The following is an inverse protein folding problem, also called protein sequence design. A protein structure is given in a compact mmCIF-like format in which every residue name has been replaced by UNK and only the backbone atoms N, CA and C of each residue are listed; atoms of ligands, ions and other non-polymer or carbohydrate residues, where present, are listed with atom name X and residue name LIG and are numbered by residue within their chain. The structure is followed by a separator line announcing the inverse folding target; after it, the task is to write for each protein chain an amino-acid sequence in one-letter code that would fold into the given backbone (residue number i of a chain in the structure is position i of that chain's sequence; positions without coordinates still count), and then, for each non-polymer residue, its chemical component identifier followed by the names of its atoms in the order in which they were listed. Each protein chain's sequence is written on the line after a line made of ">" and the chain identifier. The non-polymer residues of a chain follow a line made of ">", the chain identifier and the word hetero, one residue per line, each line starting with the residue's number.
data_IF_619150984509
#
_entry.id   IF_619150984509
#
_cell.length_a   1.000
_cell.length_b   1.000
_cell.length_c   1.000
_cell.angle_alpha   90.00
_cell.angle_beta   90.00
_cell.angle_gamma   90.00
#
_symmetry.space_group_name_H-M   'P 1'
#
loop_
_entity.id
_entity.type
_entity.pdbx_description
1 polymer ?
#
# COMPACT_ATOMS: atom_id res chain seq x y z
N UNK A 1 -37.13 15.36 22.65
CA UNK A 1 -35.59 16.60 22.28
C UNK A 1 -34.52 15.81 23.13
N UNK A 2 -33.92 15.77 24.39
CA UNK A 2 -32.92 14.79 24.84
C UNK A 2 -32.45 13.80 24.42
N UNK A 3 -33.50 13.17 24.29
CA UNK A 3 -33.25 11.40 23.49
C UNK A 3 -33.18 11.80 22.14
N UNK A 4 -33.53 12.51 21.26
CA UNK A 4 -33.18 12.65 20.17
C UNK A 4 -31.93 13.24 19.58
N UNK A 5 -31.71 13.73 20.37
CA UNK A 5 -30.38 14.71 20.47
C UNK A 5 -28.96 13.91 20.44
N UNK A 6 -30.03 12.91 21.44
CA UNK A 6 -28.50 12.21 22.33
C UNK A 6 -28.27 10.93 21.42
N UNK A 7 -29.49 10.70 20.59
CA UNK A 7 -29.36 9.65 19.12
C UNK A 7 -28.34 9.89 17.91
N UNK A 8 -28.79 11.50 18.12
CA UNK A 8 -27.94 12.04 16.90
C UNK A 8 -26.35 11.78 17.06
N UNK A 9 -26.29 12.75 18.60
CA UNK A 9 -24.69 12.65 19.14
C UNK A 9 -23.77 11.44 18.74
N UNK A 10 -24.80 10.06 19.44
CA UNK A 10 -24.27 8.54 19.65
C UNK A 10 -23.96 8.44 18.04
N UNK A 11 -25.15 8.52 17.59
CA UNK A 11 -24.71 8.39 15.39
C UNK A 11 -23.36 9.39 14.98
N UNK A 12 -23.15 10.13 15.40
CA UNK A 12 -21.98 10.99 15.08
C UNK A 12 -20.77 10.23 15.51
N UNK A 13 -21.15 9.68 17.25
CA UNK A 13 -19.76 9.43 17.52
C UNK A 13 -19.39 8.09 17.03
N UNK A 14 -20.18 7.25 16.96
CA UNK A 14 -19.94 5.89 16.13
C UNK A 14 -19.78 6.30 14.62
N UNK A 15 -20.04 7.10 13.83
CA UNK A 15 -19.13 7.83 12.99
C UNK A 15 -17.92 8.27 12.62
N UNK A 16 -16.92 8.65 13.57
CA UNK A 16 -15.98 9.13 14.32
C UNK A 16 -15.31 8.26 14.35
N UNK A 17 -15.87 6.62 15.27
CA UNK A 17 -15.16 5.53 15.48
C UNK A 17 -14.74 4.95 14.10
N UNK A 18 -15.61 4.95 13.30
CA UNK A 18 -15.37 4.13 11.69
C UNK A 18 -14.82 5.26 11.15
N UNK A 19 -14.44 6.58 10.94
CA UNK A 19 -13.80 7.26 10.37
C UNK A 19 -11.95 7.78 11.23
N UNK A 20 -12.18 7.47 12.49
CA UNK A 20 -10.65 6.54 13.37
C UNK A 20 -10.13 5.73 12.52
N UNK A 21 -11.13 4.48 12.48
CA UNK A 21 -10.48 3.10 12.06
C UNK A 21 -9.99 3.49 10.93
N UNK A 22 -10.74 4.21 9.15
CA UNK A 22 -10.02 3.89 8.36
C UNK A 22 -8.70 4.60 8.50
N UNK A 23 -8.59 5.78 8.90
CA UNK A 23 -7.51 6.89 8.82
C UNK A 23 -6.31 5.86 9.39
N UNK A 24 -6.36 5.30 10.74
CA UNK A 24 -5.33 4.46 11.53
C UNK A 24 -5.09 3.37 10.56
N UNK A 25 -5.46 3.01 9.75
CA UNK A 25 -5.28 1.40 9.00
C UNK A 25 -4.58 2.03 7.73
N UNK A 26 -4.81 3.02 7.09
CA UNK A 26 -4.50 3.53 6.26
C UNK A 26 -3.01 4.10 6.71
N UNK A 27 -2.33 4.75 7.65
CA UNK A 27 -1.51 5.37 7.99
C UNK A 27 -0.41 4.51 8.69
N UNK A 28 -1.66 3.60 9.72
CA UNK A 28 -0.05 2.57 10.50
C UNK A 28 0.69 2.01 9.46
N UNK A 29 1.80 1.95 10.32
CA UNK A 29 3.21 1.20 9.41
C UNK A 29 2.57 -0.53 10.06
N UNK A 30 2.75 -1.31 8.45
CA UNK A 30 2.25 -2.91 8.13
C UNK A 30 3.33 -3.66 8.89
N UNK A 31 4.94 -3.02 8.70
CA UNK A 31 6.04 -3.40 9.57
C UNK A 31 5.87 -4.08 11.56
N UNK A 32 5.08 -2.80 11.65
CA UNK A 32 5.27 -2.73 13.05
C UNK A 32 3.98 -3.82 13.51
N UNK A 33 2.82 -3.87 12.73
CA UNK A 33 1.76 -4.87 12.72
C UNK A 33 1.94 -6.12 12.62
N UNK A 34 2.91 -6.60 11.77
CA UNK A 34 3.32 -7.61 11.77
C UNK A 34 4.39 -8.27 12.65
N UNK A 35 4.70 -7.38 13.01
CA UNK A 35 6.02 -7.93 14.10
C UNK A 35 5.65 -8.22 15.51
N UNK A 36 4.16 -7.21 15.86
CA UNK A 36 3.73 -7.44 16.98
C UNK A 36 2.66 -8.51 16.75
N UNK A 37 1.97 -9.38 15.52
CA UNK A 37 1.31 -10.65 15.46
C UNK A 37 2.28 -11.49 15.54
N UNK A 38 3.35 -11.50 14.85
CA UNK A 38 4.30 -13.06 15.33
C UNK A 38 5.15 -12.81 16.81
N UNK A 39 4.70 -11.80 17.64
CA UNK A 39 5.00 -11.73 18.47
C UNK A 39 3.70 -12.06 19.93
N UNK A 40 2.92 -12.45 18.91
CA UNK A 40 1.80 -13.43 19.44
C UNK A 40 0.76 -12.41 19.73
N UNK A 41 0.46 -11.02 19.64
CA UNK A 41 -0.71 -10.24 19.75
C UNK A 41 -1.67 -10.70 18.95
N UNK A 42 -2.78 -11.00 20.02
CA UNK A 42 -4.04 -11.01 19.15
C UNK A 42 -4.87 -9.90 18.24
N UNK A 43 -4.83 -8.82 18.49
CA UNK A 43 -4.90 -7.58 18.20
C UNK A 43 -4.14 -7.51 16.69
N UNK A 44 -3.02 -7.51 16.72
CA UNK A 44 -2.35 -7.30 16.15
C UNK A 44 -2.50 -8.12 14.72
N UNK A 45 -2.43 -9.36 15.15
CA UNK A 45 -3.51 -10.71 14.32
C UNK A 45 -4.44 -10.99 13.61
N UNK A 46 -5.37 -9.61 14.30
CA UNK A 46 -6.79 -9.23 13.51
C UNK A 46 -6.47 -8.58 12.73
N UNK A 47 -5.46 -7.32 13.39
CA UNK A 47 -5.36 -5.99 12.41
C UNK A 47 -4.70 -6.47 10.97
N UNK A 48 -3.78 -7.43 11.11
CA UNK A 48 -2.84 -8.03 10.18
C UNK A 48 -4.01 -8.53 9.04
N UNK A 49 -4.99 -9.30 9.47
CA UNK A 49 -5.69 -10.18 8.59
C UNK A 49 -6.48 -8.88 7.95
N UNK A 50 -7.23 -7.99 8.72
CA UNK A 50 -7.88 -6.57 8.06
C UNK A 50 -7.13 -6.00 6.60
N UNK A 51 -5.53 -5.65 7.11
CA UNK A 51 -4.53 -5.32 6.64
C UNK A 51 -4.54 -6.47 4.95
N UNK A 52 -4.72 -7.54 4.50
CA UNK A 52 -4.44 -8.23 3.73
C UNK A 52 -5.14 -8.12 2.72
N UNK A 53 -6.60 -7.63 2.99
CA UNK A 53 -7.59 -7.07 1.79
C UNK A 53 -8.29 -5.91 1.90
N UNK A 54 -7.09 -4.71 1.59
CA UNK A 54 -7.39 -3.40 1.92
C UNK A 54 -9.02 -3.29 1.00
N UNK A 55 -9.06 -3.32 0.16
CA UNK A 55 -10.38 -2.84 -0.93
C UNK A 55 -11.76 -3.68 -0.30
N UNK A 56 -11.43 -4.55 0.70
CA UNK A 56 -12.75 -5.21 1.16
C UNK A 56 -12.78 -4.63 2.51
N UNK A 57 -11.62 -4.38 3.37
CA UNK A 57 -11.58 -3.45 4.88
C UNK A 57 -12.36 -2.05 4.04
N UNK A 58 -11.86 -1.30 3.33
CA UNK A 58 -12.38 0.55 3.08
C UNK A 58 -13.62 0.16 2.87
N UNK A 59 -14.40 -1.00 2.04
CA UNK A 59 -15.56 -1.31 1.51
C UNK A 59 -16.49 -0.96 2.55
N UNK A 60 -16.24 -2.07 3.48
CA UNK A 60 -16.82 -1.76 4.49
C UNK A 60 -16.89 -0.72 5.60
N UNK A 61 -16.02 -0.33 5.84
CA UNK A 61 -15.99 1.14 6.30
C UNK A 61 -16.79 2.19 5.71
N UNK A 62 -16.57 2.44 4.75
CA UNK A 62 -17.20 3.42 3.98
C UNK A 62 -18.40 3.05 3.69
N UNK A 63 -19.37 2.06 3.90
CA UNK A 63 -20.54 1.78 3.99
C UNK A 63 -20.99 1.95 5.34
N UNK A 64 -20.40 1.85 6.32
CA UNK A 64 -20.76 2.31 7.78
C UNK A 64 -20.96 3.82 7.81
N UNK A 65 -19.87 4.34 7.30
CA UNK A 65 -19.56 6.29 7.42
C UNK A 65 -21.06 6.53 6.93
N UNK A 66 -20.99 5.97 5.19
CA UNK A 66 -22.50 6.68 5.14
C UNK A 66 -23.30 6.74 5.60
N UNK A 67 -23.66 5.17 5.85
CA UNK A 67 -25.10 4.65 6.43
C UNK A 67 -25.36 5.46 7.93
N UNK A 68 -24.40 5.47 8.44
CA UNK A 68 -24.53 6.54 10.31
C UNK A 68 -24.95 8.21 9.41
N UNK A 69 -23.80 8.61 8.86
CA UNK A 69 -24.21 9.92 8.07
C UNK A 69 -25.30 9.95 7.62
N UNK A 70 -25.95 9.39 6.79
CA UNK A 70 -27.67 9.21 6.35
C UNK A 70 -28.31 9.30 7.49
N UNK A 71 -28.18 8.18 8.62
CA UNK A 71 -28.87 7.93 9.63
C UNK A 71 -29.58 9.17 10.23
N UNK A 72 -27.80 9.71 10.67
CA UNK A 72 -27.55 11.27 11.82
C UNK A 72 -28.57 11.99 10.82
N UNK A 73 -28.81 12.33 9.78
CA UNK A 73 -29.24 13.00 8.90
C UNK A 73 -30.32 13.27 8.83
N UNK A 74 -30.93 12.12 8.50
CA UNK A 74 -32.96 11.58 8.48
C UNK A 74 -33.26 11.97 10.09
N UNK A 75 -32.30 11.28 11.10
CA UNK A 75 -33.36 11.69 12.39
C UNK A 75 -32.67 13.10 12.83
N UNK A 76 -32.25 13.71 12.37
CA UNK A 76 -32.05 15.51 12.85
C UNK A 76 -33.31 16.12 11.90
N UNK A 77 -33.66 15.46 10.23
CA UNK A 77 -34.65 16.20 9.61
C UNK A 77 -36.29 15.63 10.05
N UNK A 78 -35.91 14.64 10.75
CA UNK A 78 -37.89 14.65 11.31
C UNK A 78 -37.91 15.06 12.79
N UNK A 79 -36.61 15.03 13.40
CA UNK A 79 -37.05 15.24 14.74
C UNK A 79 -36.83 17.25 15.22
N UNK A 80 -35.36 17.44 15.00
CA UNK A 80 -35.07 18.47 14.98
C UNK A 80 -36.42 19.94 14.25
N UNK A 81 -36.41 19.27 12.95
CA UNK A 81 -36.69 20.37 12.08
C UNK A 81 -38.36 20.78 12.65
N UNK A 82 -38.89 19.61 13.66
CA UNK A 82 -40.47 19.89 13.55
C UNK A 82 -40.32 20.89 15.14
N UNK A 83 -39.49 21.31 15.70
CA UNK A 83 -39.37 22.11 16.76
C UNK A 83 -38.94 23.19 16.22
N UNK A 84 -38.07 23.24 15.32
CA UNK A 84 -37.40 24.96 15.00
C UNK A 84 -39.09 25.30 13.81
N UNK A 85 -39.55 24.85 13.10
CA UNK A 85 -40.24 24.81 12.39
C UNK A 85 -41.61 26.31 12.80
N UNK A 86 -41.90 25.80 14.32
CA UNK A 86 -42.94 26.33 14.61
C UNK A 86 -42.44 28.03 15.08
N UNK A 87 -41.27 28.08 16.02
CA UNK A 87 -40.67 29.59 16.23
C UNK A 87 -40.32 30.40 14.79
N UNK A 88 -40.10 29.76 13.47
CA UNK A 88 -40.15 30.46 12.50
C UNK A 88 -41.04 30.87 11.94
N UNK A 89 -41.94 29.75 11.48
CA UNK A 89 -43.34 30.11 11.38
C UNK A 89 -44.16 31.46 11.74
N UNK A 90 -43.25 31.71 12.95
CA UNK A 90 -43.62 33.06 13.76
C UNK A 90 -43.12 34.20 13.14
N UNK A 91 -41.90 34.25 12.42
CA UNK A 91 -41.85 35.31 11.84
C UNK A 91 -42.47 35.64 10.58
N UNK A 92 -42.63 36.76 10.70
CA UNK A 92 -43.48 37.52 9.59
C UNK A 92 -43.09 37.77 8.07
N UNK A 93 -41.66 37.64 8.07
CA UNK A 93 -41.18 37.52 6.70
C UNK A 93 -40.66 36.25 6.51
N UNK A 94 -41.10 35.24 6.98
CA UNK A 94 -40.54 33.51 6.38
C UNK A 94 -41.74 32.60 6.52
N UNK A 95 -42.56 32.65 7.35
CA UNK A 95 -44.02 32.58 7.13
C UNK A 95 -44.25 31.66 6.73
N UNK A 96 -44.69 31.19 5.23
CA UNK A 96 -45.07 30.01 4.45
C UNK A 96 -43.57 29.19 4.26
N UNK A 97 -42.65 29.97 3.88
CA UNK A 97 -40.67 29.48 3.72
C UNK A 97 -40.69 28.79 5.30
N UNK A 98 -41.30 28.92 6.45
CA UNK A 98 -40.26 27.91 7.49
C UNK A 98 -40.30 26.79 7.19
N UNK A 99 -40.80 26.25 6.88
CA UNK A 99 -40.70 24.48 6.72
C UNK A 99 -39.34 24.18 5.95
N UNK A 100 -38.74 25.25 5.25
CA UNK A 100 -37.80 24.58 3.67
C UNK A 100 -36.57 25.46 4.58
N UNK A 101 -36.60 26.46 5.12
CA UNK A 101 -35.27 27.50 6.05
C UNK A 101 -35.13 26.23 7.51
N UNK A 102 -36.14 25.82 7.69
CA UNK A 102 -35.46 24.98 9.31
C UNK A 102 -34.68 23.62 8.75
N UNK A 103 -35.76 23.03 7.82
CA UNK A 103 -34.49 21.77 6.94
C UNK A 103 -33.44 22.12 6.86
N UNK A 104 -33.24 23.47 6.04
CA UNK A 104 -31.71 24.15 5.52
C UNK A 104 -30.66 24.46 6.84
N UNK A 105 -31.40 24.95 7.81
CA UNK A 105 -30.69 25.13 9.02
C UNK A 105 -30.52 24.50 9.65
N UNK A 106 -31.22 23.38 10.04
CA UNK A 106 -31.09 21.59 10.76
C UNK A 106 -29.82 21.32 10.05
N UNK A 107 -30.11 20.75 8.92
CA UNK A 107 -29.15 20.04 8.01
C UNK A 107 -27.91 20.99 7.76
N UNK A 108 -27.75 22.30 7.86
CA UNK A 108 -26.30 23.26 7.77
C UNK A 108 -26.04 22.61 9.44
N UNK A 109 -26.42 22.82 10.28
CA UNK A 109 -26.40 22.40 11.59
C UNK A 109 -25.90 21.32 11.68
N UNK A 110 -26.39 20.31 11.65
CA UNK A 110 -25.66 18.47 11.85
C UNK A 110 -25.05 18.47 10.67
N UNK A 111 -24.93 18.93 9.87
CA UNK A 111 -23.63 18.45 9.16
C UNK A 111 -22.44 19.43 9.53
N UNK A 112 -22.43 20.39 10.30
CA UNK A 112 -20.94 21.13 10.78
C UNK A 112 -20.51 20.29 12.16
N UNK A 113 -21.78 20.31 12.79
CA UNK A 113 -21.46 19.19 13.97
C UNK A 113 -20.96 17.57 13.47
N UNK A 114 -20.82 17.00 12.51
CA UNK A 114 -21.04 15.74 11.84
C UNK A 114 -19.70 15.79 11.30
N UNK A 115 -19.04 17.23 10.62
CA UNK A 115 -17.61 17.14 10.12
C UNK A 115 -16.90 17.09 11.19
N UNK A 116 -17.41 18.07 12.43
CA UNK A 116 -16.01 18.41 13.30
C UNK A 116 -15.90 17.32 14.34
N UNK A 117 -17.04 16.83 14.96
CA UNK A 117 -16.82 15.48 15.76
C UNK A 117 -16.70 14.36 15.09
N UNK A 118 -17.63 14.12 14.26
CA UNK A 118 -17.32 12.86 13.37
C UNK A 118 -16.66 12.94 12.66
N UNK A 119 -15.70 13.80 11.72
CA UNK A 119 -14.71 13.20 10.98
C UNK A 119 -13.76 13.95 11.43
N UNK A 120 -13.19 15.63 11.61
CA UNK A 120 -11.79 15.94 11.79
C UNK A 120 -11.30 15.63 12.67
N UNK A 121 -11.89 15.52 13.61
CA UNK A 121 -11.32 15.14 15.34
C UNK A 121 -11.25 13.77 15.48
N UNK A 122 -11.72 13.07 14.96
CA UNK A 122 -11.06 11.76 14.93
C UNK A 122 -10.39 11.44 14.18
N UNK A 123 -10.63 12.28 12.92
CA UNK A 123 -9.13 11.93 11.80
C UNK A 123 -8.06 12.39 12.38
N UNK A 124 -7.84 13.72 13.00
CA UNK A 124 -6.43 14.25 13.82
C UNK A 124 -6.44 13.14 14.62
N UNK A 125 -6.73 12.71 15.62
CA UNK A 125 -6.85 11.31 16.76
C UNK A 125 -6.06 10.16 16.15
N UNK A 126 -6.56 9.68 15.10
CA UNK A 126 -5.91 8.72 14.36
C UNK A 126 -4.40 9.10 13.62
N UNK A 127 -4.08 9.98 13.32
CA UNK A 127 -2.83 10.34 12.73
C UNK A 127 -2.29 10.15 13.60
N UNK A 128 -2.52 10.94 14.99
CA UNK A 128 -1.53 10.90 16.19
C UNK A 128 -1.22 9.62 16.66
N UNK A 129 -2.08 8.78 16.31
CA UNK A 129 -1.92 7.66 17.68
C UNK A 129 -2.28 6.59 16.50
N UNK A 130 -2.10 6.34 15.06
CA UNK A 130 -2.64 5.40 14.48
C UNK A 130 -2.27 3.59 14.81
N UNK A 131 -0.96 3.61 15.36
CA UNK A 131 -0.82 1.87 15.41
C UNK A 131 -1.83 1.10 16.99
N UNK A 132 -2.24 2.36 17.74
CA UNK A 132 -2.77 2.32 18.77
C UNK A 132 -4.29 2.14 18.25
N UNK A 133 -4.36 3.11 17.68
CA UNK A 133 -6.23 3.36 17.10
C UNK A 133 -6.48 1.67 16.49
N UNK A 134 -5.90 1.49 15.59
CA UNK A 134 -5.79 0.62 14.48
C UNK A 134 -5.73 -1.12 15.55
N UNK A 135 -4.91 -1.26 16.52
CA UNK A 135 -4.83 -2.29 17.50
C UNK A 135 -6.37 -2.27 18.28
N UNK A 136 -6.84 -1.22 18.83
CA UNK A 136 -8.02 -1.26 19.61
C UNK A 136 -9.50 -1.22 18.39
N UNK A 137 -9.26 -0.74 17.37
CA UNK A 137 -10.89 -1.09 16.87
C UNK A 137 -10.82 -2.67 15.48
N UNK A 138 -9.40 -3.46 15.76
CA UNK A 138 -9.35 -4.37 15.11
C UNK A 138 -10.73 -5.43 15.49
N UNK A 139 -11.04 -5.66 16.74
CA UNK A 139 -11.81 -6.54 17.23
C UNK A 139 -12.91 -6.14 16.85
N UNK A 140 -13.60 -5.24 17.42
CA UNK A 140 -15.08 -4.58 16.69
C UNK A 140 -15.21 -4.40 15.34
N UNK A 141 -14.03 -3.75 14.15
CA UNK A 141 -14.34 -3.77 12.84
C UNK A 141 -14.27 -5.25 12.30
N UNK A 142 -13.55 -6.07 13.22
CA UNK A 142 -13.76 -7.65 12.20
C UNK A 142 -14.79 -8.28 12.91
N UNK A 143 -15.81 -7.72 13.77
CA UNK A 143 -17.11 -8.49 13.99
C UNK A 143 -18.05 -7.58 12.82
N UNK A 144 -18.05 -6.18 12.65
CA UNK A 144 -19.04 -5.83 12.04
C UNK A 144 -19.11 -5.59 10.72
N UNK A 145 -17.43 -6.72 10.18
CA UNK A 145 -17.41 -6.93 8.87
C UNK A 145 -17.75 -7.99 8.47
N UNK A 146 -17.72 -8.78 9.27
CA UNK A 146 -18.90 -10.76 9.11
C UNK A 146 -20.18 -10.36 9.30
N UNK A 147 -20.74 -9.16 9.98
CA UNK A 147 -22.15 -8.94 9.53
C UNK A 147 -22.21 -7.89 8.06
N UNK A 148 -21.82 -6.91 7.77
CA UNK A 148 -22.11 -6.53 6.90
C UNK A 148 -21.21 -7.30 5.67
N UNK A 149 -20.80 -8.04 5.42
CA UNK A 149 -20.41 -8.94 4.16
C UNK A 149 -20.96 -9.47 3.14
N UNK A 150 -22.28 -9.80 3.61
CA UNK A 150 -23.14 -10.14 2.23
C UNK A 150 -23.42 -8.78 1.57
N UNK A 151 -23.69 -7.68 2.34
CA UNK A 151 -23.99 -6.75 1.70
C UNK A 151 -22.60 -5.81 1.15
N UNK A 152 -21.48 -6.26 1.72
CA UNK A 152 -20.66 -5.61 0.68
C UNK A 152 -19.71 -6.46 -0.45
N UNK A 153 -20.56 -7.75 -0.43
CA UNK A 153 -20.53 -8.47 -1.31
C UNK A 153 -21.52 -8.09 -2.94
N UNK A 154 -22.39 -7.74 -2.74
CA UNK A 154 -23.46 -7.13 -3.51
C UNK A 154 -22.55 -5.94 -4.05
N UNK A 155 -22.43 -4.98 -2.76
CA UNK A 155 -21.54 -3.63 -3.76
C UNK A 155 -20.25 -3.88 -4.10
N UNK A 156 -19.60 -4.60 -4.23
CA UNK A 156 -18.30 -5.31 -4.67
C UNK A 156 -18.53 -5.89 -5.92
N UNK A 157 -19.80 -6.69 -6.08
CA UNK A 157 -20.22 -7.32 -7.68
C UNK A 157 -20.64 -6.31 -8.77
N UNK A 158 -21.16 -5.17 -7.69
CA UNK A 158 -22.26 -4.52 -8.79
C UNK A 158 -20.90 -3.43 -9.52
N UNK A 159 -19.83 -2.90 -8.45
CA UNK A 159 -18.83 -1.85 -8.77
C UNK A 159 -18.00 -2.96 -9.61
N UNK A 160 -17.73 -4.21 -9.48
CA UNK A 160 -17.12 -4.68 -10.65
C UNK A 160 -17.48 -5.06 -12.12
N UNK A 161 -18.92 -4.88 -12.16
CA UNK A 161 -19.76 -5.24 -13.36
C UNK A 161 -19.58 -3.66 -14.06
N UNK A 162 -19.98 -2.95 -13.11
CA UNK A 162 -19.71 -1.24 -13.81
C UNK A 162 -18.56 -0.90 -14.09
N UNK A 163 -17.40 -1.65 -13.54
CA UNK A 163 -15.85 -0.89 -14.12
C UNK A 163 -15.07 -2.32 -14.75
N UNK A 164 -15.90 -2.53 -15.03
CA UNK A 164 -15.60 -4.18 -16.08
C UNK A 164 -15.49 -3.14 -18.04
N UNK A 165 -16.20 -2.87 -17.90
CA UNK A 165 -15.91 -2.28 -19.60
C UNK A 165 -15.39 -0.82 -19.97
N UNK A 166 -15.02 -0.65 -18.62
CA UNK A 166 -13.68 0.70 -18.66
C UNK A 166 -12.11 -0.32 -18.64
N UNK A 167 -12.11 -2.01 -18.39
CA UNK A 167 -10.68 -2.44 -18.30
C UNK A 167 -10.46 -2.46 -16.76
N UNK A 168 -11.09 -1.98 -15.95
CA UNK A 168 -10.54 -1.16 -14.34
C UNK A 168 -10.99 -2.65 -13.41
N UNK A 169 -10.10 -3.08 -12.35
CA UNK A 169 -10.42 -4.41 -11.60
C UNK A 169 -9.60 -3.95 -10.34
N UNK A 170 -11.28 -3.42 -9.59
CA UNK A 170 -10.90 -2.46 -8.60
C UNK A 170 -10.66 -3.35 -7.28
N UNK A 171 -10.35 -4.27 -7.37
CA UNK A 171 -10.38 -5.05 -5.81
C UNK A 171 -8.17 -5.82 -6.79
N UNK A 172 -8.16 -5.51 -7.87
CA UNK A 172 -6.70 -5.68 -8.16
C UNK A 172 -5.17 -4.78 -7.32
N UNK A 173 -4.60 -5.21 -6.62
CA UNK A 173 -3.74 -4.38 -6.58
C UNK A 173 -2.34 -3.85 -7.25
N UNK A 174 -2.34 -2.60 -7.20
CA UNK A 174 -0.99 -2.52 -8.83
C UNK A 174 0.16 -3.45 -8.21
N UNK A 175 0.56 -4.27 -9.48
CA UNK A 175 1.84 -5.06 -9.06
C UNK A 175 2.91 -4.06 -9.22
N UNK A 176 3.67 -4.17 -8.26
CA UNK A 176 4.93 -3.57 -8.51
C UNK A 176 5.77 -3.44 -9.55
N UNK A 177 6.07 -2.34 -10.27
CA UNK A 177 7.28 -2.24 -11.42
C UNK A 177 8.56 -2.86 -10.20
N UNK A 178 9.41 -2.63 -11.30
CA UNK A 178 10.80 -2.85 -11.30
C UNK A 178 11.44 -1.13 -10.80
N UNK A 179 10.65 -0.23 -11.23
CA UNK A 179 11.02 0.77 -11.55
C UNK A 179 10.42 1.61 -10.11
N UNK A 180 9.26 1.09 -9.58
CA UNK A 180 8.63 1.35 -8.39
C UNK A 180 9.42 1.20 -7.00
N UNK A 181 10.20 -0.19 -7.39
CA UNK A 181 11.14 -1.39 -6.30
C UNK A 181 12.76 -0.02 -6.31
N UNK A 182 13.20 0.57 -7.34
CA UNK A 182 14.08 1.13 -7.41
C UNK A 182 13.80 2.28 -6.84
N UNK A 183 12.81 3.10 -6.94
CA UNK A 183 12.23 4.81 -6.35
C UNK A 183 12.05 4.19 -4.61
N UNK A 184 11.79 3.10 -4.16
CA UNK A 184 11.53 2.59 -2.78
C UNK A 184 12.92 2.39 -2.16
N UNK A 185 13.91 2.03 -3.31
CA UNK A 185 15.61 1.80 -2.69
C UNK A 185 16.13 3.07 -2.80
N UNK A 186 15.90 3.81 -3.66
CA UNK A 186 16.80 5.27 -3.28
C UNK A 186 15.80 6.03 -2.34
N UNK A 187 14.42 6.34 -2.28
CA UNK A 187 14.02 6.72 -0.87
C UNK A 187 14.58 6.22 0.74
N UNK A 188 15.08 4.83 0.61
CA UNK A 188 15.72 4.39 1.66
C UNK A 188 16.80 4.54 1.88
N UNK A 189 17.85 4.94 0.98
CA UNK A 189 18.69 5.56 0.79
C UNK A 189 18.99 7.38 1.25
N UNK A 190 17.81 8.06 0.63
CA UNK A 190 18.21 9.23 1.18
C UNK A 190 17.62 9.60 2.84
N UNK A 191 17.28 8.25 2.92
CA UNK A 191 16.18 8.48 4.58
C UNK A 191 17.81 7.78 5.34
N UNK A 192 18.93 7.04 4.91
CA UNK A 192 20.01 6.61 5.95
C UNK A 192 19.36 5.23 6.35
N UNK A 193 18.25 5.01 5.18
CA UNK A 193 18.23 2.99 6.03
C UNK A 193 18.99 2.17 5.47
N UNK A 194 19.27 2.37 3.96
CA UNK A 194 20.06 1.60 2.78
C UNK A 194 21.36 2.57 3.01
N UNK A 195 22.40 1.92 2.90
CA UNK A 195 24.07 2.81 2.69
C UNK A 195 23.81 3.12 0.70
N UNK A 196 24.62 4.06 0.65
CA UNK A 196 24.67 4.59 -1.21
C UNK A 196 25.39 3.05 -1.96
N UNK A 197 26.37 2.37 -0.84
CA UNK A 197 26.55 1.23 -1.56
C UNK A 197 25.71 0.11 -1.90
N UNK A 198 25.26 -0.17 -0.57
CA UNK A 198 23.99 -1.34 -0.94
C UNK A 198 22.71 -0.88 -2.19
N UNK A 199 22.18 1.00 -2.17
CA UNK A 199 21.84 0.73 -3.15
C UNK A 199 22.24 0.83 -4.95
N UNK A 200 23.96 1.14 -4.56
CA UNK A 200 24.27 0.58 -6.10
C UNK A 200 24.57 -0.58 -6.26
N UNK A 201 24.70 -1.91 -5.42
CA UNK A 201 24.47 -3.18 -5.58
C UNK A 201 23.26 -3.52 -5.81
N UNK A 202 21.92 -2.76 -4.92
CA UNK A 202 20.62 -3.50 -5.48
C UNK A 202 20.05 -3.09 -7.17
N UNK A 203 20.55 -1.78 -7.49
CA UNK A 203 20.45 -1.43 -9.13
C UNK A 203 21.62 -2.22 -9.73
N UNK A 204 22.44 -2.18 -9.34
CA UNK A 204 23.64 -3.31 -10.47
C UNK A 204 22.59 -5.01 -10.50
N UNK A 205 22.18 -5.23 -9.17
CA UNK A 205 21.37 -6.37 -9.54
C UNK A 205 20.06 -6.79 -10.52
N UNK A 206 19.56 -5.73 -10.39
CA UNK A 206 18.17 -5.41 -11.07
C UNK A 206 18.35 -5.10 -12.42
N UNK A 207 19.37 -4.53 -12.61
CA UNK A 207 20.00 -4.23 -14.55
C UNK A 207 20.39 -5.84 -14.71
N UNK A 208 21.17 -6.52 -14.38
CA UNK A 208 21.78 -7.76 -14.64
C UNK A 208 20.86 -8.53 -15.53
N UNK A 209 18.87 -8.24 -15.18
CA UNK A 209 18.22 -9.30 -15.95
C UNK A 209 18.29 -9.08 -17.25
N UNK A 210 18.28 -7.58 -17.61
CA UNK A 210 17.96 -6.53 -18.54
C UNK A 210 19.69 -6.65 -19.61
N UNK A 211 20.75 -7.41 -18.97
CA UNK A 211 21.88 -7.06 -19.64
C UNK A 211 22.15 -8.39 -20.63
N UNK A 212 22.87 -7.94 -21.98
CA UNK A 212 22.88 -8.99 -23.21
C UNK A 212 24.25 -9.07 -23.24
N UNK A 213 24.01 -10.42 -23.41
CA UNK A 213 25.65 -10.90 -23.39
C UNK A 213 26.99 -10.43 -23.73
N UNK A 214 26.53 -9.69 -24.61
CA UNK A 214 27.54 -9.03 -25.96
C UNK A 214 28.31 -7.85 -24.89
N UNK A 215 27.43 -7.48 -23.75
CA UNK A 215 27.93 -6.13 -23.04
C UNK A 215 28.57 -6.63 -21.92
N UNK A 216 28.76 -7.99 -21.61
CA UNK A 216 29.53 -8.15 -20.29
C UNK A 216 30.51 -9.60 -20.91
N UNK A 217 31.02 -9.50 -22.50
CA UNK A 217 31.60 -10.35 -23.01
C UNK A 217 32.82 -9.61 -23.12
N UNK A 218 34.53 -10.66 -23.08
CA UNK A 218 35.40 -10.04 -23.76
C UNK A 218 34.97 -9.92 -25.37
N UNK A 219 35.58 -8.78 -25.88
CA UNK A 219 35.75 -8.75 -27.39
C UNK A 219 36.80 -9.67 -27.83
N UNK A 220 36.46 -10.31 -28.89
CA UNK A 220 37.20 -11.60 -29.62
C UNK A 220 38.94 -10.36 -29.93
N UNK A 221 38.97 -9.60 -30.13
CA UNK A 221 40.47 -9.06 -30.48
C UNK A 221 41.15 -9.46 -28.66
N UNK A 222 40.60 -9.06 -27.65
CA UNK A 222 40.94 -9.06 -26.37
C UNK A 222 41.12 -10.37 -25.88
N UNK A 223 40.42 -11.11 -26.33
CA UNK A 223 40.80 -12.81 -25.96
C UNK A 223 42.31 -12.95 -25.92
N UNK A 224 42.79 -13.37 -24.69
CA UNK A 224 43.96 -14.30 -24.75
C UNK A 224 43.64 -15.68 -24.54
N UNK A 225 44.28 -16.41 -25.51
CA UNK A 225 44.17 -18.08 -25.70
C UNK A 225 45.74 -18.24 -26.36
N UNK A 226 45.71 -19.47 -26.36
CA UNK A 226 46.75 -20.22 -25.97
C UNK A 226 46.56 -21.33 -27.40
N UNK A 227 47.35 -21.02 -28.42
CA UNK A 227 47.67 -22.20 -29.10
C UNK A 227 47.98 -23.78 -28.70
N UNK A 228 47.30 -24.35 -29.26
CA UNK A 228 47.44 -25.90 -28.49
C UNK A 228 48.64 -27.14 -29.04
N UNK A 229 49.46 -26.44 -29.90
CA UNK A 229 50.49 -26.53 -30.44
C UNK A 229 51.90 -25.72 -29.51
N UNK A 230 51.22 -25.23 -28.89
CA UNK A 230 52.74 -24.41 -27.66
C UNK A 230 52.85 -25.29 -26.54
N UNK A 231 54.57 -24.69 -26.44
CA UNK A 231 55.01 -25.81 -25.68
C UNK A 231 54.49 -25.04 -24.30
N UNK A 232 54.63 -26.33 -23.14
CA UNK A 232 54.51 -26.01 -21.50
C UNK A 232 54.92 -24.66 -20.82
N UNK A 233 56.11 -24.37 -21.41
CA UNK A 233 57.05 -23.35 -20.59
C UNK A 233 56.30 -22.45 -21.50
N UNK A 234 55.91 -21.89 -22.75
CA UNK A 234 55.14 -20.80 -23.69
C UNK A 234 53.67 -20.78 -22.82
N UNK A 235 52.95 -21.51 -22.70
CA UNK A 235 51.91 -21.90 -22.12
C UNK A 235 52.11 -21.50 -19.99
N UNK A 236 52.96 -21.84 -19.93
CA UNK A 236 53.38 -21.02 -18.34
C UNK A 236 53.63 -19.44 -18.13
N UNK A 237 54.19 -19.01 -19.57
CA UNK A 237 54.69 -17.45 -19.91
C UNK A 237 53.19 -16.57 -19.64
N UNK A 238 52.65 -16.84 -20.76
CA UNK A 238 51.29 -16.40 -21.13
C UNK A 238 50.50 -16.51 -19.73
N UNK A 239 50.24 -17.43 -18.85
CA UNK A 239 49.25 -17.87 -17.98
C UNK A 239 49.76 -16.63 -16.85
N UNK A 240 51.02 -16.68 -16.45
CA UNK A 240 51.85 -15.66 -15.71
C UNK A 240 51.60 -14.51 -15.85
N UNK A 241 52.04 -14.40 -17.36
CA UNK A 241 51.97 -12.56 -17.51
C UNK A 241 50.81 -12.18 -17.85
N UNK A 242 49.78 -12.48 -18.02
CA UNK A 242 48.05 -11.73 -18.20
C UNK A 242 47.00 -12.82 -16.76
N UNK A 243 47.87 -13.62 -15.88
CA UNK A 243 47.09 -13.35 -14.90
C UNK A 243 45.47 -13.94 -14.91
N UNK A 244 45.35 -14.87 -15.89
CA UNK A 244 44.09 -15.64 -15.86
C UNK A 244 44.00 -16.49 -15.75
N UNK A 245 42.72 -17.09 -14.61
CA UNK A 245 42.96 -18.59 -14.35
C UNK A 245 42.12 -19.31 -15.11
N UNK A 246 42.11 -19.01 -16.13
CA UNK A 246 41.12 -20.04 -17.44
C UNK A 246 41.73 -19.11 -18.38
N UNK A 247 42.19 -20.23 -19.81
CA UNK A 247 42.91 -19.86 -20.98
C UNK A 247 42.11 -20.45 -22.05
N UNK A 248 41.50 -20.17 -22.36
CA UNK A 248 41.08 -20.81 -24.05
C UNK A 248 42.29 -21.42 -24.86
N UNK A 249 42.37 -22.88 -25.02
CA UNK A 249 43.18 -23.50 -25.80
C UNK A 249 42.47 -23.15 -27.31
N UNK A 250 43.11 -22.95 -28.38
CA UNK A 250 42.48 -22.93 -29.74
C UNK A 250 43.49 -23.74 -30.53
N UNK A 251 43.06 -24.30 -31.71
CA UNK A 251 43.32 -25.30 -32.97
C UNK A 251 43.54 -24.21 -34.46
N UNK A 252 44.27 -24.08 -34.90
CA UNK A 252 44.29 -23.31 -36.34
C UNK A 252 43.66 -21.56 -36.08
N UNK A 253 43.09 -21.84 -35.48
CA UNK A 253 42.11 -20.32 -35.21
C UNK A 253 41.39 -20.15 -33.71
N UNK A 254 40.73 -19.37 -32.95
CA UNK A 254 40.43 -18.92 -31.95
C UNK A 254 38.93 -19.40 -31.75
N UNK A 255 38.38 -19.21 -33.46
CA UNK A 255 37.25 -19.76 -33.27
C UNK A 255 36.84 -21.38 -33.16
N UNK A 256 37.75 -22.09 -33.29
CA UNK A 256 37.88 -23.72 -33.06
C UNK A 256 38.26 -23.76 -31.69
N UNK A 257 37.92 -23.67 -30.70
CA UNK A 257 38.29 -23.61 -29.01
C UNK A 257 38.16 -25.22 -29.26
N UNK A 258 39.19 -26.05 -29.28
CA UNK A 258 39.39 -27.10 -28.79
C UNK A 258 39.19 -27.67 -27.23
N UNK A 259 39.76 -26.76 -25.53
CA UNK A 259 39.43 -26.93 -24.63
C UNK A 259 39.46 -25.66 -23.92
N UNK A 260 40.16 -25.79 -22.42
CA UNK A 260 40.14 -25.07 -21.36
C UNK A 260 41.50 -25.04 -20.65
N UNK A 261 42.49 -24.74 -20.86
CA UNK A 261 43.96 -24.73 -19.43
C UNK A 261 43.20 -24.14 -18.50
N UNK A 262 43.43 -24.47 -17.01
CA UNK A 262 43.27 -23.97 -15.97
C UNK A 262 44.37 -23.61 -15.15
N UNK A 263 45.59 -22.35 -14.84
CA UNK A 263 45.52 -22.39 -14.34
C UNK A 263 46.68 -23.43 -13.23
N UNK A 264 45.60 -24.48 -12.36
CA UNK A 264 45.81 -25.26 -11.59
C UNK A 264 46.32 -26.45 -12.30
N UNK A 265 45.97 -26.75 -13.49
CA UNK A 265 46.74 -28.02 -14.25
C UNK A 265 48.00 -27.43 -14.55
N UNK A 266 48.60 -26.46 -14.63
CA UNK A 266 50.12 -26.58 -14.40
C UNK A 266 50.67 -26.17 -13.05
N UNK A 267 50.32 -26.26 -12.60
CA UNK A 267 51.21 -26.45 -10.74
C UNK A 267 51.10 -24.95 -10.23
N UNK A 268 50.62 -23.78 -10.81
CA UNK A 268 51.11 -22.10 -10.37
C UNK A 268 49.77 -21.87 -9.96
N UNK A 269 49.92 -21.67 -8.19
CA UNK A 269 49.41 -21.55 -7.44
C UNK A 269 49.37 -20.07 -7.19
#
# INVERSE_FOLDING_TARGET
>A
MLGEVGLILLLILLNGFFVATEIAFVTVRRSRIEQLAEEGDRRAQRAQRLLRDPGRFLAVIQVAITFLGALASAVAAVEIVQVIVTPLAAVEFIGESAPAVAILVVTLAVALVQIVLGELIPKGFALANADRVALLTAAPITLFSRAVSPLVAILVFITKLISKPFGIDPTRSPDLSAAEIRLIVEQGSQQGVIEAEEEQMIGAVMSLGDSKLHEVMVPRIDVVAIDSSATFDEAVEIVLKEGHSRTPLYEESIDRKSTRLNSSHLGIS
#
